data_IF_706484031978
#
_entry.id   IF_706484031978
#
_cell.length_a   1.000
_cell.length_b   1.000
_cell.length_c   1.000
_cell.angle_alpha   90.00
_cell.angle_beta   90.00
_cell.angle_gamma   90.00
#
_symmetry.space_group_name_H-M   'P 1'
#
loop_
_entity.id
_entity.type
_entity.pdbx_description
1 polymer ?
#
# COMPACT_ATOMS: atom_id res chain seq x y z
N UNK A 1 -45.93 -19.06 42.01
CA UNK A 1 -45.08 -20.46 42.92
C UNK A 1 -45.09 -20.98 41.07
N UNK A 2 -43.98 -21.45 40.29
CA UNK A 2 -43.48 -21.63 39.12
C UNK A 2 -44.37 -23.41 38.84
N UNK A 3 -44.93 -23.08 37.89
CA UNK A 3 -45.59 -24.33 37.70
C UNK A 3 -44.75 -25.37 37.04
N UNK A 4 -44.46 -26.76 37.65
CA UNK A 4 -43.39 -27.63 36.95
C UNK A 4 -43.44 -28.19 35.62
N UNK A 5 -44.50 -28.20 35.23
CA UNK A 5 -45.54 -28.48 34.36
C UNK A 5 -45.74 -27.83 32.78
N UNK A 6 -45.28 -26.03 33.55
CA UNK A 6 -45.56 -25.18 32.36
C UNK A 6 -45.57 -25.52 31.04
N UNK A 7 -44.08 -25.95 30.68
CA UNK A 7 -43.53 -26.66 29.40
C UNK A 7 -44.61 -27.56 28.55
N UNK A 8 -45.21 -28.21 29.51
CA UNK A 8 -46.02 -29.83 28.94
C UNK A 8 -47.22 -29.12 28.31
N UNK A 9 -47.96 -28.48 29.12
CA UNK A 9 -49.10 -27.79 29.60
C UNK A 9 -49.11 -27.09 28.26
N UNK A 10 -48.21 -25.85 28.05
CA UNK A 10 -48.40 -24.84 26.99
C UNK A 10 -47.97 -25.74 25.84
N UNK A 11 -47.24 -26.48 25.38
CA UNK A 11 -47.36 -27.57 24.31
C UNK A 11 -48.74 -28.14 24.34
N UNK A 12 -48.79 -29.13 24.82
CA UNK A 12 -50.28 -29.92 24.76
C UNK A 12 -51.78 -28.61 24.62
N UNK A 13 -51.75 -27.84 25.10
CA UNK A 13 -52.38 -26.39 24.47
C UNK A 13 -52.44 -25.94 23.13
N UNK A 14 -51.69 -26.29 22.62
CA UNK A 14 -51.46 -25.48 21.07
C UNK A 14 -51.78 -26.62 20.05
N UNK A 15 -51.51 -28.26 20.52
CA UNK A 15 -51.80 -29.43 19.88
C UNK A 15 -52.71 -29.62 19.22
N UNK A 16 -53.03 -29.76 18.47
CA UNK A 16 -54.92 -30.13 17.35
C UNK A 16 -54.78 -31.08 17.39
N UNK A 17 -54.00 -32.75 17.83
CA UNK A 17 -53.76 -33.69 17.85
C UNK A 17 -54.29 -34.65 18.78
N UNK A 18 -54.21 -33.45 19.59
CA UNK A 18 -55.05 -34.01 21.04
C UNK A 18 -56.20 -35.08 21.29
N UNK A 19 -56.28 -35.76 21.96
CA UNK A 19 -57.59 -36.46 22.10
C UNK A 19 -58.56 -35.71 23.12
N UNK A 20 -59.94 -35.87 22.60
CA UNK A 20 -61.02 -35.16 23.73
C UNK A 20 -60.83 -34.78 25.17
N UNK A 21 -60.36 -35.69 25.59
CA UNK A 21 -60.19 -36.20 27.23
C UNK A 21 -58.90 -35.24 27.86
N UNK A 22 -57.77 -35.44 26.87
CA UNK A 22 -56.76 -34.82 27.51
C UNK A 22 -56.71 -33.51 27.25
N UNK A 23 -57.22 -32.71 26.20
CA UNK A 23 -57.84 -31.18 26.00
C UNK A 23 -58.45 -30.75 26.94
N UNK A 24 -59.61 -31.24 27.54
CA UNK A 24 -60.24 -30.70 28.39
C UNK A 24 -59.48 -31.29 30.04
N UNK A 25 -58.89 -31.54 30.26
CA UNK A 25 -57.80 -31.54 31.18
C UNK A 25 -56.65 -30.75 30.97
N UNK A 26 -56.05 -30.17 30.25
CA UNK A 26 -55.44 -29.33 29.96
C UNK A 26 -55.90 -27.45 30.13
N UNK A 27 -57.37 -27.75 29.22
CA UNK A 27 -57.79 -26.34 29.56
C UNK A 27 -58.37 -26.31 31.30
N UNK A 28 -58.65 -27.27 31.83
CA UNK A 28 -59.01 -27.20 32.97
C UNK A 28 -57.95 -26.68 34.15
N UNK A 29 -56.70 -27.19 33.77
CA UNK A 29 -55.03 -26.79 34.43
C UNK A 29 -55.21 -25.34 33.94
N UNK A 30 -55.33 -24.92 32.85
CA UNK A 30 -54.88 -23.49 32.10
C UNK A 30 -55.85 -22.19 32.97
N UNK A 31 -57.32 -22.99 33.22
CA UNK A 31 -58.19 -22.12 33.98
C UNK A 31 -58.08 -21.71 35.87
N UNK A 32 -57.08 -22.69 35.93
CA UNK A 32 -56.74 -22.72 37.58
C UNK A 32 -55.22 -22.13 37.53
N UNK A 33 -54.14 -22.17 37.02
CA UNK A 33 -53.24 -21.61 37.29
C UNK A 33 -52.95 -20.87 36.44
N UNK A 34 -52.38 -19.65 37.34
CA UNK A 34 -52.21 -18.03 36.59
C UNK A 34 -50.75 -18.30 36.00
N UNK A 35 -49.96 -19.23 36.23
CA UNK A 35 -48.33 -18.72 35.50
C UNK A 35 -48.99 -19.77 33.96
N UNK A 36 -49.37 -20.62 34.14
CA UNK A 36 -49.60 -21.60 32.74
C UNK A 36 -50.84 -20.53 32.16
N UNK A 37 -51.81 -20.17 32.48
CA UNK A 37 -52.76 -19.38 31.79
C UNK A 37 -51.75 -17.77 31.29
N UNK A 38 -50.64 -17.17 32.07
CA UNK A 38 -49.69 -16.04 31.15
C UNK A 38 -48.96 -16.57 30.14
N UNK A 39 -48.58 -17.51 30.18
CA UNK A 39 -47.86 -18.41 29.28
C UNK A 39 -48.64 -19.11 28.47
N UNK A 40 -49.34 -19.14 27.86
CA UNK A 40 -50.67 -19.37 26.66
C UNK A 40 -50.79 -18.22 26.38
N UNK A 41 -51.15 -16.98 26.89
CA UNK A 41 -51.38 -15.75 26.61
C UNK A 41 -50.24 -15.19 26.00
N UNK A 42 -49.22 -15.01 26.07
CA UNK A 42 -48.29 -14.75 25.35
C UNK A 42 -48.02 -15.52 24.41
N UNK A 43 -47.89 -16.54 24.35
CA UNK A 43 -47.74 -17.10 22.75
C UNK A 43 -48.96 -17.03 21.95
N UNK A 44 -50.32 -16.90 22.33
CA UNK A 44 -51.39 -17.01 21.84
C UNK A 44 -51.34 -15.83 20.09
N UNK A 45 -50.22 -14.87 20.57
CA UNK A 45 -50.72 -13.97 19.20
C UNK A 45 -49.36 -14.30 17.82
N UNK A 46 -48.12 -15.31 18.45
CA UNK A 46 -47.57 -16.13 17.44
C UNK A 46 -47.92 -17.20 17.07
N UNK A 47 -48.73 -17.95 17.59
CA UNK A 47 -49.70 -18.89 17.63
C UNK A 47 -50.71 -18.31 16.45
N UNK A 48 -51.37 -17.16 16.21
CA UNK A 48 -52.56 -16.78 15.33
C UNK A 48 -51.41 -16.34 13.96
N UNK A 49 -49.87 -15.30 14.58
CA UNK A 49 -49.06 -15.17 12.99
C UNK A 49 -49.16 -16.48 12.14
N UNK A 50 -48.97 -18.09 12.93
CA UNK A 50 -48.51 -18.99 12.26
C UNK A 50 -49.35 -19.99 11.47
N UNK A 51 -50.73 -19.51 12.36
CA UNK A 51 -51.65 -19.88 11.44
C UNK A 51 -51.78 -19.16 10.00
N UNK A 52 -51.97 -17.63 10.22
CA UNK A 52 -52.18 -17.01 8.97
C UNK A 52 -50.66 -16.93 7.92
N UNK A 53 -49.60 -17.90 8.05
CA UNK A 53 -48.92 -17.91 7.64
C UNK A 53 -48.98 -18.66 5.78
N UNK A 54 -49.13 -17.12 5.18
CA UNK A 54 -49.01 -18.40 4.01
C UNK A 54 -47.72 -18.35 3.29
N UNK A 55 -47.71 -19.65 2.82
CA UNK A 55 -46.27 -20.17 1.86
C UNK A 55 -46.12 -19.29 0.81
N UNK A 56 -45.31 -18.39 0.82
CA UNK A 56 -44.30 -17.66 -0.01
C UNK A 56 -43.49 -18.68 -0.66
N UNK A 57 -43.85 -18.33 -2.10
CA UNK A 57 -43.13 -19.11 -2.81
C UNK A 57 -40.95 -19.13 -2.68
N UNK A 58 -40.85 -20.27 -2.09
CA UNK A 58 -39.13 -19.47 -2.39
C UNK A 58 -38.66 -18.93 -3.39
N UNK A 59 -37.80 -18.00 -3.23
CA UNK A 59 -37.00 -17.29 -4.51
C UNK A 59 -36.66 -18.56 -5.10
N UNK A 60 -36.50 -18.42 -6.26
CA UNK A 60 -35.67 -19.25 -6.93
C UNK A 60 -34.19 -19.40 -7.15
N UNK A 61 -33.54 -19.42 -5.84
CA UNK A 61 -31.96 -19.78 -5.89
C UNK A 61 -31.81 -20.80 -6.55
N UNK A 62 -31.65 -20.94 -7.52
CA UNK A 62 -31.36 -21.78 -8.69
C UNK A 62 -30.23 -23.25 -8.25
N UNK A 63 -31.15 -23.96 -7.81
CA UNK A 63 -30.63 -25.24 -7.48
C UNK A 63 -30.59 -26.43 -8.38
N UNK A 64 -30.45 -26.19 -9.96
CA UNK A 64 -30.50 -26.82 -11.07
C UNK A 64 -29.09 -27.89 -10.92
N UNK A 65 -28.62 -27.66 -10.11
CA UNK A 65 -27.25 -28.32 -9.76
C UNK A 65 -26.77 -29.37 -8.64
N UNK A 66 -27.81 -30.07 -7.90
CA UNK A 66 -27.97 -30.96 -7.15
C UNK A 66 -28.58 -32.36 -7.94
N UNK A 67 -27.71 -32.98 -7.64
CA UNK A 67 -28.12 -34.64 -7.97
C UNK A 67 -29.77 -35.05 -7.27
N UNK A 68 -30.47 -35.23 -8.02
CA UNK A 68 -31.76 -36.07 -7.90
C UNK A 68 -32.05 -36.66 -6.73
N UNK A 69 -32.96 -36.16 -5.83
CA UNK A 69 -33.67 -36.87 -4.87
C UNK A 69 -34.82 -36.66 -5.41
N UNK A 70 -35.86 -37.79 -5.98
CA UNK A 70 -36.89 -38.90 -6.19
C UNK A 70 -38.17 -37.64 -6.29
N UNK A 71 -38.29 -37.38 -7.76
CA UNK A 71 -39.49 -37.21 -7.96
C UNK A 71 -39.76 -38.32 -9.20
N UNK A 72 -40.99 -38.87 -9.91
CA UNK A 72 -41.23 -40.01 -10.89
C UNK A 72 -41.35 -38.85 -12.04
N UNK A 73 -40.42 -39.01 -13.01
CA UNK A 73 -40.40 -38.97 -14.43
C UNK A 73 -41.56 -38.57 -15.23
N UNK A 74 -42.26 -37.52 -15.58
CA UNK A 74 -43.74 -37.58 -16.35
C UNK A 74 -42.71 -38.06 -18.00
N UNK A 75 -43.08 -39.29 -18.71
CA UNK A 75 -42.55 -39.20 -20.20
C UNK A 75 -42.94 -37.59 -20.80
N UNK A 76 -41.83 -37.22 -20.95
CA UNK A 76 -41.35 -35.98 -21.75
C UNK A 76 -41.71 -36.38 -23.20
N UNK A 77 -43.36 -35.40 -23.90
CA UNK A 77 -43.53 -35.65 -25.12
C UNK A 77 -42.50 -35.49 -26.00
N UNK A 78 -41.13 -36.22 -26.67
CA UNK A 78 -40.02 -35.82 -27.55
C UNK A 78 -40.83 -35.14 -28.30
N UNK A 79 -41.36 -33.50 -28.49
CA UNK A 79 -41.24 -32.77 -29.52
C UNK A 79 -39.54 -32.62 -30.25
N UNK A 80 -39.17 -33.00 -30.94
CA UNK A 80 -37.98 -32.65 -31.86
C UNK A 80 -38.04 -31.34 -32.24
N UNK A 81 -37.15 -30.19 -32.10
CA UNK A 81 -36.90 -28.94 -32.24
C UNK A 81 -36.82 -28.93 -33.96
N UNK A 82 -37.60 -28.39 -34.55
CA UNK A 82 -37.50 -28.00 -35.60
C UNK A 82 -36.24 -26.71 -35.63
N UNK A 83 -34.80 -27.19 -36.58
CA UNK A 83 -33.96 -26.25 -36.53
C UNK A 83 -34.59 -24.90 -37.29
N UNK A 84 -35.08 -23.49 -36.26
CA UNK A 84 -35.27 -22.73 -36.81
C UNK A 84 -33.90 -21.05 -37.11
N UNK A 85 -33.82 -21.29 -38.04
CA UNK A 85 -32.32 -19.98 -38.32
C UNK A 85 -32.17 -18.94 -37.17
N UNK A 86 -33.15 -18.64 -35.87
CA UNK A 86 -33.00 -18.20 -34.75
C UNK A 86 -32.43 -18.79 -34.35
N UNK A 87 -31.91 -19.92 -33.95
CA UNK A 87 -30.91 -20.59 -33.44
C UNK A 87 -29.19 -20.17 -33.55
N UNK A 88 -29.00 -19.86 -35.26
CA UNK A 88 -27.72 -19.71 -35.79
C UNK A 88 -27.50 -18.46 -34.89
N UNK A 89 -28.38 -17.20 -34.21
CA UNK A 89 -28.25 -16.37 -33.55
C UNK A 89 -27.59 -16.55 -32.30
N UNK A 90 -27.99 -17.50 -31.64
CA UNK A 90 -27.46 -18.56 -30.01
C UNK A 90 -26.02 -18.36 -30.06
N UNK A 91 -25.56 -18.59 -31.42
CA UNK A 91 -23.80 -18.99 -31.71
C UNK A 91 -23.35 -17.48 -31.82
N UNK A 92 -23.81 -16.29 -32.03
CA UNK A 92 -22.55 -15.61 -32.24
C UNK A 92 -22.20 -15.09 -31.01
N UNK A 93 -22.49 -15.32 -30.03
CA UNK A 93 -21.55 -14.81 -28.25
C UNK A 93 -20.58 -15.69 -28.33
N UNK A 94 -20.30 -16.82 -28.84
CA UNK A 94 -19.91 -18.19 -28.40
C UNK A 94 -18.27 -18.28 -30.08
N UNK A 95 -18.99 -17.79 -31.07
CA UNK A 95 -18.07 -17.67 -32.39
C UNK A 95 -17.37 -16.16 -31.98
N UNK A 96 -17.85 -14.84 -31.29
CA UNK A 96 -17.16 -13.74 -31.00
C UNK A 96 -16.28 -13.99 -30.07
N UNK A 97 -16.43 -15.31 -28.57
CA UNK A 97 -15.93 -15.42 -27.93
C UNK A 97 -14.25 -16.03 -28.09
N UNK A 98 -14.60 -17.14 -29.23
CA UNK A 98 -13.52 -17.93 -29.59
C UNK A 98 -12.94 -17.54 -30.57
N UNK A 99 -13.40 -15.99 -31.59
CA UNK A 99 -12.52 -15.27 -32.54
C UNK A 99 -11.70 -14.52 -31.47
N UNK A 100 -12.58 -13.61 -30.71
CA UNK A 100 -11.15 -12.85 -29.84
C UNK A 100 -10.16 -13.96 -29.07
N UNK A 101 -10.03 -15.12 -28.69
CA UNK A 101 -9.71 -15.92 -28.18
C UNK A 101 -8.38 -16.30 -28.96
N UNK A 102 -9.01 -16.58 -30.04
CA UNK A 102 -7.82 -17.02 -31.60
C UNK A 102 -6.78 -15.10 -30.89
N UNK A 103 -7.48 -14.34 -31.41
CA UNK A 103 -6.63 -12.92 -31.64
C UNK A 103 -6.13 -12.52 -30.54
N UNK A 104 -6.04 -13.49 -29.40
CA UNK A 104 -5.41 -13.11 -28.23
C UNK A 104 -3.55 -13.70 -28.03
N UNK A 105 -4.39 -15.41 -28.57
CA UNK A 105 -3.30 -16.30 -28.90
C UNK A 105 -2.48 -15.69 -29.90
N UNK A 106 -3.03 -15.23 -30.91
CA UNK A 106 -2.47 -15.25 -32.64
C UNK A 106 -1.62 -13.56 -31.89
N UNK A 107 -2.03 -12.23 -31.15
CA UNK A 107 -1.31 -11.29 -30.95
C UNK A 107 -1.99 -10.09 -31.87
N UNK A 108 -2.91 -10.35 -32.18
CA UNK A 108 -3.46 -9.58 -33.59
C UNK A 108 -3.90 -7.94 -33.25
N UNK A 109 -3.04 -7.11 -33.84
CA UNK A 109 -2.95 -5.67 -34.16
C UNK A 109 -3.98 -5.47 -35.29
N UNK A 110 -4.51 -4.63 -34.67
CA UNK A 110 -5.83 -3.79 -35.64
C UNK A 110 -5.13 -2.19 -35.47
N UNK A 111 -4.92 -1.65 -36.91
CA UNK A 111 -4.59 -0.11 -36.78
C UNK A 111 -5.78 -0.21 -37.97
N UNK A 112 -6.28 1.23 -37.69
CA UNK A 112 -7.39 1.87 -38.55
C UNK A 112 -6.59 3.17 -39.02
N UNK A 113 -5.66 3.39 -39.94
CA UNK A 113 -5.11 4.30 -40.45
C UNK A 113 -6.30 5.42 -41.45
N UNK A 114 -5.53 6.58 -41.72
CA UNK A 114 -6.60 7.68 -42.64
C UNK A 114 -6.15 6.65 -44.11
N UNK A 115 -5.28 5.66 -44.25
CA UNK A 115 -4.96 4.85 -45.54
C UNK A 115 -5.68 3.76 -45.81
N UNK A 116 -6.55 3.03 -44.40
CA UNK A 116 -6.78 2.14 -44.58
C UNK A 116 -6.86 0.95 -43.49
N UNK A 117 -7.16 -0.32 -43.20
CA UNK A 117 -7.46 -1.20 -42.32
C UNK A 117 -6.03 -1.82 -42.34
N UNK A 118 -5.22 -2.46 -41.56
CA UNK A 118 -4.00 -2.79 -41.39
C UNK A 118 -4.21 -3.74 -40.10
N UNK A 119 -4.13 -5.16 -40.43
CA UNK A 119 -4.11 -6.37 -39.72
C UNK A 119 -2.60 -7.17 -39.46
N UNK A 120 -2.10 -7.07 -38.54
CA UNK A 120 -0.85 -7.80 -38.17
C UNK A 120 -1.53 -8.78 -37.25
N UNK A 121 -0.35 -9.80 -37.61
CA UNK A 121 -0.15 -11.26 -36.80
C UNK A 121 1.36 -11.13 -36.10
N UNK A 122 1.09 -11.56 -34.92
CA UNK A 122 2.63 -12.41 -33.81
C UNK A 122 3.10 -11.16 -33.49
N UNK A 123 4.54 -11.48 -32.76
CA UNK A 123 5.43 -10.81 -32.42
C UNK A 123 5.99 -9.89 -33.80
N UNK A 124 6.63 -10.23 -34.61
CA UNK A 124 6.98 -9.50 -36.01
C UNK A 124 6.81 -8.05 -35.93
N UNK A 125 5.78 -7.63 -35.50
CA UNK A 125 5.80 -6.15 -35.42
C UNK A 125 6.50 -5.47 -33.89
N UNK A 126 6.39 -6.13 -33.06
CA UNK A 126 7.09 -5.77 -31.73
C UNK A 126 8.31 -5.95 -31.54
N UNK A 127 8.93 -7.16 -32.20
CA UNK A 127 10.29 -7.19 -32.58
C UNK A 127 11.10 -6.44 -32.84
N UNK A 128 10.66 -5.64 -34.51
CA UNK A 128 10.47 -4.75 -35.14
C UNK A 128 10.64 -3.54 -34.48
N UNK A 129 9.73 -2.97 -33.71
CA UNK A 129 9.68 -1.70 -33.21
C UNK A 129 11.29 -2.07 -31.50
N UNK A 130 11.43 -3.02 -31.26
CA UNK A 130 12.19 -3.88 -30.24
C UNK A 130 13.64 -3.19 -30.43
N UNK A 131 13.68 -3.51 -32.28
CA UNK A 131 15.08 -3.33 -32.93
C UNK A 131 15.45 -2.36 -32.71
N UNK A 132 14.28 -1.63 -33.18
CA UNK A 132 13.84 0.03 -33.03
C UNK A 132 14.59 0.45 -31.62
N UNK A 133 13.86 0.42 -30.64
CA UNK A 133 14.36 0.72 -29.59
C UNK A 133 15.62 0.27 -28.88
N UNK A 134 15.97 -0.66 -29.23
CA UNK A 134 17.29 -1.08 -29.12
C UNK A 134 18.52 -0.76 -29.37
N UNK A 135 18.44 0.02 -31.36
CA UNK A 135 19.12 0.62 -31.86
C UNK A 135 19.52 2.62 -31.09
N UNK A 136 18.06 3.10 -30.72
CA UNK A 136 18.18 3.87 -30.59
C UNK A 136 18.69 4.51 -28.51
N UNK A 137 18.61 3.14 -28.05
CA UNK A 137 19.16 3.02 -26.89
C UNK A 137 20.21 3.08 -26.78
N UNK A 138 21.14 2.02 -27.59
CA UNK A 138 22.44 1.77 -28.11
C UNK A 138 23.28 3.73 -28.48
N UNK A 139 22.63 4.44 -29.06
CA UNK A 139 23.02 5.62 -30.03
C UNK A 139 23.01 6.30 -28.32
N UNK A 140 22.12 6.48 -27.73
CA UNK A 140 21.89 7.42 -26.67
C UNK A 140 22.89 7.14 -25.87
N UNK A 141 23.00 5.53 -25.15
CA UNK A 141 24.15 5.37 -24.50
C UNK A 141 25.50 5.50 -24.84
N UNK A 142 25.63 5.81 -26.32
CA UNK A 142 26.92 6.32 -26.85
C UNK A 142 26.87 7.92 -26.63
N UNK A 143 26.43 8.46 -26.99
CA UNK A 143 26.25 10.09 -26.73
C UNK A 143 26.58 10.36 -25.22
N UNK A 144 25.53 9.64 -24.55
CA UNK A 144 25.94 9.94 -23.24
C UNK A 144 27.06 9.80 -22.15
N UNK A 145 27.71 8.94 -23.03
CA UNK A 145 29.03 8.31 -22.49
C UNK A 145 30.12 9.29 -22.76
N UNK A 146 30.15 9.36 -24.14
CA UNK A 146 30.69 11.16 -24.87
C UNK A 146 30.42 12.30 -23.55
N UNK A 147 29.36 12.56 -23.32
CA UNK A 147 29.01 13.99 -22.82
C UNK A 147 29.95 13.52 -21.45
N UNK A 148 29.76 12.33 -21.02
CA UNK A 148 30.15 12.03 -19.40
C UNK A 148 31.74 12.06 -19.45
N UNK A 149 32.67 11.67 -20.77
CA UNK A 149 34.02 11.85 -20.64
C UNK A 149 34.34 13.03 -20.71
N UNK A 150 33.46 13.88 -21.57
CA UNK A 150 34.02 15.50 -22.24
C UNK A 150 33.89 16.12 -20.56
N UNK A 151 32.80 16.19 -19.79
CA UNK A 151 32.16 16.91 -18.97
C UNK A 151 33.79 16.51 -17.90
N UNK A 152 33.90 15.33 -17.66
CA UNK A 152 34.76 14.57 -16.55
C UNK A 152 35.93 15.46 -17.07
N UNK A 153 36.68 15.33 -18.10
CA UNK A 153 37.86 16.27 -18.55
C UNK A 153 37.72 17.62 -18.28
N UNK A 154 36.71 18.11 -18.72
CA UNK A 154 36.20 19.57 -18.14
C UNK A 154 36.87 19.88 -16.95
N UNK A 155 35.94 19.14 -15.95
CA UNK A 155 35.91 18.99 -14.39
C UNK A 155 37.71 19.23 -13.84
N UNK A 156 38.11 18.07 -14.25
CA UNK A 156 39.44 17.64 -14.10
C UNK A 156 40.41 18.56 -14.62
N UNK A 157 40.04 19.53 -15.54
CA UNK A 157 40.96 20.84 -16.14
C UNK A 157 40.57 21.78 -15.20
N UNK A 158 39.40 22.09 -14.71
CA UNK A 158 38.56 23.25 -14.03
C UNK A 158 39.14 22.91 -13.00
N UNK A 159 39.34 22.25 -12.20
CA UNK A 159 39.97 21.73 -10.64
C UNK A 159 41.85 21.88 -10.95
N UNK A 160 42.22 21.42 -11.74
CA UNK A 160 43.39 21.65 -11.84
C UNK A 160 44.31 23.06 -11.75
N UNK A 161 43.39 23.71 -12.85
CA UNK A 161 44.03 25.30 -12.82
C UNK A 161 43.24 26.17 -11.91
N UNK A 162 42.19 25.81 -11.25
CA UNK A 162 41.84 26.47 -10.15
C UNK A 162 42.80 26.16 -8.76
N UNK A 163 43.27 24.26 -8.64
CA UNK A 163 44.24 24.00 -7.91
C UNK A 163 45.61 24.86 -7.65
N UNK A 164 45.99 24.97 -8.76
CA UNK A 164 46.88 25.29 -9.02
C UNK A 164 47.16 27.25 -8.68
N UNK A 165 46.45 28.04 -9.06
CA UNK A 165 46.26 29.09 -9.35
C UNK A 165 45.66 29.25 -7.22
N UNK A 166 45.30 28.19 -6.64
CA UNK A 166 44.50 28.92 -5.22
C UNK A 166 46.24 28.05 -4.54
N UNK A 167 47.09 27.32 -4.96
CA UNK A 167 48.05 26.93 -3.97
C UNK A 167 49.49 28.09 -4.27
N UNK A 168 49.11 28.80 -5.56
CA UNK A 168 50.49 29.80 -5.93
C UNK A 168 50.21 31.25 -4.96
N UNK A 169 48.95 31.25 -4.45
CA UNK A 169 47.75 32.49 -3.51
C UNK A 169 48.57 32.06 -2.49
N UNK A 170 48.23 30.87 -2.25
CA UNK A 170 48.49 30.20 -1.10
C UNK A 170 50.15 30.45 -0.03
N UNK A 171 51.12 30.09 -1.26
CA UNK A 171 52.44 30.31 -1.07
C UNK A 171 52.64 31.73 -0.83
N UNK A 172 52.17 32.43 -1.30
CA UNK A 172 52.18 33.71 -1.18
C UNK A 172 51.70 35.18 -0.10
N UNK A 173 51.04 34.40 -0.02
CA UNK A 173 50.29 34.04 1.78
C UNK A 173 50.84 33.96 3.13
N UNK A 174 51.76 32.60 2.67
CA UNK A 174 52.92 32.09 3.80
C UNK A 174 53.83 32.91 3.40
N UNK A 175 53.96 33.50 2.83
CA UNK A 175 55.50 34.44 2.56
C UNK A 175 55.31 35.53 3.28
N UNK A 176 53.96 36.17 2.97
CA UNK A 176 53.63 37.44 3.48
C UNK A 176 53.59 37.37 4.92
N UNK A 177 53.19 36.41 5.15
CA UNK A 177 52.62 36.05 7.03
C UNK A 177 54.33 35.55 7.33
N UNK A 178 54.86 34.71 6.81
CA UNK A 178 56.64 34.47 7.53
C UNK A 178 56.92 35.80 8.06
N UNK A 179 57.30 36.75 6.73
CA UNK A 179 57.69 38.44 6.84
C UNK A 179 57.13 39.06 7.75
N UNK A 180 55.93 38.82 8.28
CA UNK A 180 55.52 39.45 9.26
C UNK A 180 55.63 39.25 11.10
N UNK A 181 55.92 37.54 10.95
CA UNK A 181 55.90 36.95 11.99
C UNK A 181 57.43 37.37 12.39
N UNK A 182 58.50 36.99 11.29
CA UNK A 182 59.95 37.48 11.54
C UNK A 182 59.96 38.93 12.32
N UNK A 183 58.93 39.76 11.67
CA UNK A 183 58.95 41.35 12.41
C UNK A 183 58.38 41.69 13.77
N UNK A 184 57.86 40.84 14.40
CA UNK A 184 56.83 40.45 15.31
C UNK A 184 57.91 39.63 16.48
N UNK A 185 58.51 38.82 15.70
CA UNK A 185 59.80 38.26 16.38
C UNK A 185 60.68 38.68 16.91
N UNK A 186 61.42 39.65 15.66
CA UNK A 186 62.33 41.21 16.31
C UNK A 186 61.60 41.99 17.61
N UNK A 187 60.47 42.48 17.54
CA UNK A 187 59.97 43.11 18.32
C UNK A 187 59.74 42.43 19.44
N UNK A 188 59.27 41.62 19.74
CA UNK A 188 59.41 40.76 20.98
C UNK A 188 60.64 40.93 21.96
N UNK A 189 61.44 40.11 21.07
CA UNK A 189 62.92 40.15 21.54
C UNK A 189 63.44 41.45 22.25
N UNK A 190 63.24 42.53 21.59
CA UNK A 190 63.50 44.39 21.59
C UNK A 190 62.85 44.32 23.05
N UNK A 191 61.53 44.05 22.99
CA UNK A 191 61.23 44.42 24.43
C UNK A 191 61.07 43.43 25.37
N UNK A 192 61.88 42.43 25.53
CA UNK A 192 62.31 41.50 26.11
C UNK A 192 63.52 42.06 27.01
N UNK A 193 64.31 42.31 26.19
CA UNK A 193 66.05 42.84 26.36
C UNK A 193 65.52 44.08 27.12
N UNK A 194 64.36 45.01 27.08
CA UNK A 194 64.07 46.64 27.72
C UNK A 194 63.51 45.63 29.04
N UNK A 195 63.04 44.85 28.97
CA UNK A 195 61.88 44.36 30.21
C UNK A 195 63.47 44.08 31.14
N UNK A 196 63.90 43.40 30.83
CA UNK A 196 65.41 42.56 31.38
C UNK A 196 66.14 43.77 32.24
N UNK A 197 66.70 44.48 30.90
CA UNK A 197 67.53 45.85 31.29
C UNK A 197 66.62 46.90 32.89
N UNK A 198 65.39 47.18 32.53
CA UNK A 198 64.59 47.76 33.74
C UNK A 198 64.36 46.95 35.28
N UNK A 199 64.42 45.51 34.94
CA UNK A 199 64.05 44.65 35.53
C UNK A 199 65.64 44.73 36.83
N UNK A 200 66.72 44.87 35.88
CA UNK A 200 68.12 45.06 36.68
C UNK A 200 68.21 46.30 37.05
N UNK A 201 67.72 47.39 36.90
CA UNK A 201 67.53 48.47 37.42
C UNK A 201 67.09 48.40 38.52
N UNK A 202 65.69 48.02 38.51
CA UNK A 202 65.12 48.07 39.75
C UNK A 202 65.16 47.26 40.79
N UNK A 203 66.23 46.32 40.65
CA UNK A 203 66.77 45.03 41.64
C UNK A 203 67.60 46.26 41.83
N UNK A 204 68.96 46.35 41.42
CA UNK A 204 69.84 47.63 41.90
C UNK A 204 69.29 48.87 42.56
N UNK A 205 68.65 49.19 42.24
CA UNK A 205 67.69 50.29 43.15
C UNK A 205 67.33 49.72 44.37
N UNK A 206 66.40 48.77 44.09
CA UNK A 206 66.05 48.31 45.66
C UNK A 206 67.09 47.77 46.71
N UNK A 207 68.08 47.09 46.05
CA UNK A 207 69.50 47.16 47.08
C UNK A 207 69.96 48.12 47.54
N UNK A 208 70.06 48.97 46.41
CA UNK A 208 70.89 50.66 47.09
C UNK A 208 70.13 51.26 48.48
N UNK A 209 68.91 50.89 48.00
CA UNK A 209 67.84 51.69 48.99
C UNK A 209 67.72 50.72 50.43
N UNK A 210 67.79 49.39 50.36
CA UNK A 210 67.87 48.71 51.55
C UNK A 210 69.09 49.03 51.95
N UNK A 211 70.51 48.79 51.52
CA UNK A 211 71.56 49.02 52.67
C UNK A 211 71.71 50.80 52.63
N UNK A 212 71.00 51.59 52.04
CA UNK A 212 71.00 53.20 52.75
C UNK A 212 69.90 53.21 53.92
N UNK A 213 69.10 52.56 54.09
CA UNK A 213 68.15 52.21 55.44
C UNK A 213 69.02 51.60 55.96
N UNK A 214 70.28 50.37 55.98
CA UNK A 214 70.44 49.35 57.14
C UNK A 214 71.52 50.60 57.53
N UNK A 215 72.43 52.01 57.05
CA UNK A 215 73.08 52.66 57.81
C UNK A 215 72.49 53.71 58.95
N UNK A 216 71.59 53.79 58.48
CA UNK A 216 70.58 54.64 59.96
C UNK A 216 71.20 54.14 61.46
N UNK A 217 71.50 55.19 62.16
CA UNK A 217 71.61 54.86 63.76
C UNK A 217 71.06 54.70 64.61
#
# INVERSE_FOLDING_TARGET
MSCHRTADIVADYFDARLSPPARLAVQQHVSTCTDCRAEVAALAPAHELLLSWQQQPVPEWDRSHGPAAHQPRQPLVRRRPRPTWGHVGRWLPLAASLVLSVAVLTQTRLDVSAQGWQLSFGTSAAERQLQQLDGYLAEQARVQQQENQQMLEAALQQFGDNTADTLVQMADWFEQQRALDIQRMEAGFQQMLDRDYQTVNSVQQLASYVQYQGDLP
#
